data_IF_479293516060
#
_entry.id   IF_479293516060
#
_cell.length_a   1.000
_cell.length_b   1.000
_cell.length_c   1.000
_cell.angle_alpha   90.00
_cell.angle_beta   90.00
_cell.angle_gamma   90.00
#
_symmetry.space_group_name_H-M   'P 1'
#
loop_
_entity.id
_entity.type
_entity.pdbx_description
1 polymer ?
#
# COMPACT_ATOMS: atom_id res chain seq x y z
N UNK A 1 -14.97 48.73 -80.76
CA UNK A 1 -13.60 49.34 -80.09
C UNK A 1 -13.38 48.80 -78.73
N UNK A 2 -12.75 47.39 -78.52
CA UNK A 2 -12.85 46.74 -76.77
C UNK A 2 -11.76 46.54 -76.91
N UNK A 3 -11.39 47.16 -75.43
CA UNK A 3 -9.76 46.93 -75.27
C UNK A 3 -9.78 45.97 -74.41
N UNK A 4 -9.19 44.61 -74.34
CA UNK A 4 -9.04 43.57 -74.04
C UNK A 4 -8.69 43.82 -72.45
N UNK A 5 -8.61 43.82 -70.94
CA UNK A 5 -7.74 43.88 -70.13
C UNK A 5 -6.97 42.13 -69.33
N UNK A 6 -5.74 42.19 -69.64
CA UNK A 6 -5.31 41.17 -69.23
C UNK A 6 -5.20 40.87 -67.57
N UNK A 7 -6.08 40.07 -67.22
CA UNK A 7 -6.19 39.97 -65.64
C UNK A 7 -4.63 38.91 -65.54
N UNK A 8 -3.50 39.26 -64.52
CA UNK A 8 -2.63 38.88 -64.21
C UNK A 8 -3.06 38.00 -63.43
N UNK A 9 -3.04 36.56 -63.01
CA UNK A 9 -3.12 36.05 -61.78
C UNK A 9 -1.83 35.31 -61.38
N UNK A 10 -1.44 36.37 -60.23
CA UNK A 10 -0.39 36.04 -59.19
C UNK A 10 -0.40 35.13 -58.63
N UNK A 11 -0.12 33.70 -58.47
CA UNK A 11 -0.31 32.56 -57.84
C UNK A 11 0.65 32.79 -56.73
N UNK A 12 0.27 33.51 -55.40
CA UNK A 12 1.32 33.51 -54.38
C UNK A 12 1.52 32.31 -53.54
N UNK A 13 2.92 31.58 -54.20
CA UNK A 13 2.96 30.26 -53.54
C UNK A 13 3.70 30.76 -52.35
N UNK A 14 2.48 30.45 -51.34
CA UNK A 14 3.00 30.35 -49.53
C UNK A 14 3.80 28.97 -49.37
N UNK A 15 5.54 29.10 -49.36
CA UNK A 15 5.95 28.04 -48.41
C UNK A 15 6.09 28.19 -47.70
N UNK A 16 4.99 27.53 -46.88
CA UNK A 16 4.98 26.83 -45.39
C UNK A 16 6.62 25.86 -44.62
N UNK A 17 7.50 26.86 -44.63
CA UNK A 17 8.40 26.01 -43.61
C UNK A 17 7.93 25.54 -42.66
N UNK A 18 7.16 24.45 -42.12
CA UNK A 18 7.28 23.56 -41.00
C UNK A 18 8.57 23.31 -40.62
N UNK A 19 9.14 23.90 -40.01
CA UNK A 19 10.22 23.83 -39.27
C UNK A 19 10.04 22.76 -38.08
N UNK A 20 9.99 20.89 -38.61
CA UNK A 20 9.92 19.83 -38.08
C UNK A 20 11.26 20.48 -37.08
N UNK A 21 10.80 20.82 -35.86
CA UNK A 21 11.81 20.71 -34.64
C UNK A 21 11.77 19.11 -34.58
N UNK A 22 12.84 17.89 -34.50
CA UNK A 22 13.07 16.88 -34.35
C UNK A 22 12.89 17.08 -32.29
N UNK A 23 11.33 16.76 -31.97
CA UNK A 23 11.78 16.58 -30.37
C UNK A 23 12.46 15.37 -30.35
N UNK A 24 13.46 15.67 -30.06
CA UNK A 24 14.25 14.25 -29.17
C UNK A 24 13.44 14.05 -28.54
N UNK A 25 12.61 13.18 -28.70
CA UNK A 25 11.68 12.03 -27.82
C UNK A 25 12.99 11.22 -27.23
N UNK A 26 13.27 11.27 -26.21
CA UNK A 26 14.42 10.96 -25.35
C UNK A 26 13.87 9.57 -24.99
N UNK A 27 13.41 8.68 -25.53
CA UNK A 27 13.25 7.03 -25.92
C UNK A 27 14.03 6.93 -24.43
N UNK A 28 13.72 7.24 -23.09
CA UNK A 28 13.63 6.03 -22.38
C UNK A 28 13.47 4.74 -22.71
N UNK A 29 14.14 3.69 -23.17
CA UNK A 29 14.26 2.48 -23.91
C UNK A 29 13.21 2.00 -22.67
N UNK A 30 12.35 1.45 -22.76
CA UNK A 30 11.49 0.95 -22.13
C UNK A 30 12.07 -0.31 -21.90
N UNK A 31 12.87 -0.70 -20.49
CA UNK A 31 13.34 -1.95 -20.25
C UNK A 31 12.26 -2.72 -20.23
N UNK A 32 12.75 -3.99 -20.96
CA UNK A 32 11.67 -4.94 -21.33
C UNK A 32 11.57 -5.31 -19.88
N UNK A 33 10.35 -5.18 -19.57
CA UNK A 33 9.59 -5.71 -18.46
C UNK A 33 9.76 -6.54 -17.60
N UNK A 34 10.90 -6.22 -17.21
CA UNK A 34 11.04 -7.70 -15.68
C UNK A 34 10.27 -7.65 -15.26
N UNK A 35 9.06 -8.79 -14.94
CA UNK A 35 8.14 -8.86 -14.31
C UNK A 35 9.07 -8.83 -12.65
N UNK A 36 8.42 -7.83 -11.57
CA UNK A 36 8.70 -7.85 -10.51
C UNK A 36 9.24 -9.24 -9.96
N UNK A 37 10.93 -9.52 -9.65
CA UNK A 37 11.09 -10.53 -9.29
C UNK A 37 9.67 -11.44 -8.22
N UNK A 38 9.47 -12.50 -8.88
CA UNK A 38 8.80 -13.30 -8.00
C UNK A 38 9.15 -13.67 -6.47
N UNK A 39 8.25 -13.38 -5.86
CA UNK A 39 8.38 -13.57 -4.74
C UNK A 39 8.97 -15.23 -3.98
N UNK A 40 9.40 -15.98 -4.99
CA UNK A 40 9.93 -17.19 -4.72
C UNK A 40 11.25 -16.88 -4.73
N UNK A 41 11.91 -15.49 -5.50
CA UNK A 41 13.21 -15.56 -5.28
C UNK A 41 13.86 -14.08 -4.32
N UNK A 42 13.10 -13.56 -4.01
CA UNK A 42 13.24 -12.13 -3.62
C UNK A 42 13.28 -12.32 -2.12
N UNK A 43 14.93 -11.73 -1.91
CA UNK A 43 15.40 -11.33 -0.54
C UNK A 43 15.95 -9.80 -0.54
N UNK A 44 15.87 -9.59 0.83
CA UNK A 44 16.21 -8.10 0.86
C UNK A 44 17.55 -8.01 0.68
N UNK A 45 18.05 -6.70 0.45
CA UNK A 45 19.54 -6.79 -0.38
C UNK A 45 20.57 -7.61 1.59
N UNK A 46 21.22 -7.83 0.88
CA UNK A 46 22.43 -8.43 1.92
C UNK A 46 22.95 -7.16 2.92
N UNK A 47 22.62 -7.34 4.09
CA UNK A 47 23.21 -5.78 5.18
C UNK A 47 22.79 -4.54 4.45
N UNK A 48 21.13 -4.55 3.67
CA UNK A 48 20.15 -3.11 4.46
C UNK A 48 20.40 -2.69 5.07
N UNK A 49 20.95 -1.89 4.67
CA UNK A 49 20.38 -0.25 5.64
C UNK A 49 19.27 0.80 5.20
N UNK A 50 18.15 1.14 5.82
CA UNK A 50 17.09 1.54 5.16
C UNK A 50 17.45 3.27 5.15
N UNK A 51 17.56 4.03 3.74
CA UNK A 51 17.67 5.27 3.68
C UNK A 51 17.95 6.08 4.53
N UNK A 52 16.88 6.47 5.19
CA UNK A 52 16.41 7.21 6.62
C UNK A 52 17.19 7.08 7.78
N UNK A 53 17.48 5.71 7.79
CA UNK A 53 18.71 5.59 8.57
C UNK A 53 20.04 6.23 8.25
N UNK A 54 20.54 6.17 7.59
CA UNK A 54 21.28 6.69 6.03
C UNK A 54 21.66 8.16 6.67
N UNK A 55 20.54 9.00 6.81
CA UNK A 55 20.01 9.79 6.32
C UNK A 55 20.33 10.77 8.10
N UNK A 56 19.67 10.07 8.86
CA UNK A 56 19.74 10.11 10.66
C UNK A 56 21.36 10.10 10.66
N UNK A 57 22.48 9.27 10.63
CA UNK A 57 23.38 8.96 10.17
C UNK A 57 23.91 10.15 10.11
N UNK A 58 24.42 10.51 8.98
CA UNK A 58 24.42 11.94 8.03
C UNK A 58 24.55 13.19 8.84
N UNK A 59 23.08 13.64 9.18
CA UNK A 59 22.64 14.87 9.94
C UNK A 59 23.09 15.05 11.34
N UNK A 60 23.04 13.72 12.30
CA UNK A 60 24.11 13.65 13.75
C UNK A 60 25.56 13.78 12.98
N UNK A 61 26.05 13.57 12.35
CA UNK A 61 27.44 14.06 12.01
C UNK A 61 27.76 15.33 11.51
N UNK A 62 26.44 16.14 11.09
CA UNK A 62 26.87 17.52 10.89
C UNK A 62 26.71 17.72 12.30
N UNK A 63 26.27 17.52 13.31
CA UNK A 63 25.61 18.14 14.82
C UNK A 63 24.59 18.62 14.90
N UNK A 64 23.31 17.84 14.10
CA UNK A 64 21.92 18.63 14.25
C UNK A 64 21.80 17.64 15.58
N UNK A 65 20.44 18.35 16.26
CA UNK A 65 19.32 17.60 17.53
C UNK A 65 18.59 16.66 16.59
N UNK A 66 17.91 16.20 17.30
CA UNK A 66 16.56 15.31 16.87
C UNK A 66 15.85 15.83 16.19
N UNK A 67 15.38 17.27 16.95
CA UNK A 67 14.15 17.97 16.26
C UNK A 67 14.76 18.52 15.34
N UNK A 68 15.67 18.87 14.75
CA UNK A 68 16.18 19.52 13.56
C UNK A 68 16.38 17.83 12.47
N UNK A 69 16.56 16.79 12.69
CA UNK A 69 16.83 15.70 12.13
C UNK A 69 15.42 15.72 11.49
N UNK A 70 13.95 15.86 12.48
CA UNK A 70 12.90 14.91 12.06
C UNK A 70 12.05 16.06 10.41
N UNK A 71 12.77 17.70 11.50
CA UNK A 71 12.39 18.52 10.43
C UNK A 71 13.43 18.64 9.25
N UNK A 72 14.32 18.21 8.59
CA UNK A 72 15.08 18.06 7.64
C UNK A 72 14.59 16.62 7.36
N UNK A 73 14.42 15.68 7.59
CA UNK A 73 13.68 14.56 7.23
C UNK A 73 12.41 14.30 6.40
N UNK A 74 11.91 15.29 7.27
CA UNK A 74 10.19 15.90 6.85
C UNK A 74 10.54 16.31 5.29
N UNK A 75 11.31 17.42 4.95
CA UNK A 75 11.36 17.72 3.56
C UNK A 75 11.72 17.16 2.51
N UNK A 76 12.83 16.23 2.50
CA UNK A 76 12.81 14.98 1.91
C UNK A 76 11.82 14.14 1.57
N UNK A 77 10.50 13.81 2.64
CA UNK A 77 9.24 13.40 2.15
C UNK A 77 10.24 11.82 3.31
N UNK A 78 10.98 11.92 4.20
CA UNK A 78 11.14 10.84 5.05
C UNK A 78 10.19 11.17 6.15
N UNK A 79 10.30 10.36 7.14
CA UNK A 79 9.68 10.25 8.71
C UNK A 79 11.04 9.30 9.39
N UNK A 80 10.65 10.29 10.80
CA UNK A 80 11.76 9.28 11.67
C UNK A 80 11.12 9.41 12.97
N UNK A 81 10.65 8.26 14.09
CA UNK A 81 10.26 8.70 15.27
C UNK A 81 11.61 8.54 16.09
N UNK A 82 11.80 9.26 17.03
CA UNK A 82 13.26 9.50 17.70
C UNK A 82 12.92 8.46 18.50
N UNK A 83 12.42 8.32 19.62
CA UNK A 83 11.65 7.62 20.79
C UNK A 83 11.85 6.13 20.64
N UNK A 84 11.59 5.80 19.38
CA UNK A 84 11.79 3.75 19.42
C UNK A 84 12.73 3.62 18.18
N UNK A 85 13.30 4.70 17.49
CA UNK A 85 14.20 4.53 15.76
C UNK A 85 13.14 3.85 15.10
N UNK A 86 11.85 3.90 14.93
CA UNK A 86 10.73 3.86 13.52
C UNK A 86 11.39 4.85 12.72
N UNK A 87 11.25 4.54 11.35
CA UNK A 87 11.76 5.13 10.29
C UNK A 87 10.60 4.70 8.84
N UNK A 88 10.59 5.74 7.83
CA UNK A 88 9.71 5.48 6.84
C UNK A 88 10.05 6.62 5.91
N UNK A 89 9.50 6.35 4.37
CA UNK A 89 9.40 7.07 3.61
C UNK A 89 8.07 7.61 3.20
N UNK A 90 7.83 8.86 2.83
CA UNK A 90 6.36 9.36 3.08
C UNK A 90 6.52 10.43 3.94
N UNK A 91 4.97 11.20 4.05
CA UNK A 91 4.75 11.56 5.18
C UNK A 91 3.48 11.63 6.08
N UNK A 92 3.53 11.89 7.48
CA UNK A 92 2.57 11.57 7.94
C UNK A 92 1.41 12.22 7.23
N UNK A 93 0.60 11.25 8.14
CA UNK A 93 -0.70 12.08 7.50
C UNK A 93 -1.28 13.40 8.63
N UNK A 94 -1.86 14.41 8.00
CA UNK A 94 -2.20 15.80 8.67
C UNK A 94 -3.67 15.01 9.47
N UNK A 95 -4.23 15.91 10.68
CA UNK A 95 -5.33 15.45 11.71
C UNK A 95 -6.56 15.19 10.79
N UNK A 96 -6.95 15.88 9.83
CA UNK A 96 -7.40 16.30 9.02
C UNK A 96 -7.49 14.86 8.07
N UNK A 97 -6.78 14.67 7.54
CA UNK A 97 -6.51 13.16 6.84
C UNK A 97 -6.93 12.17 7.95
N UNK A 98 -6.04 12.02 9.15
CA UNK A 98 -6.45 11.12 9.70
C UNK A 98 -7.86 10.85 10.30
N UNK A 99 -8.88 12.05 9.93
CA UNK A 99 -9.99 11.96 10.72
C UNK A 99 -10.87 11.28 9.21
N UNK A 100 -10.36 11.10 8.63
CA UNK A 100 -11.19 10.58 7.63
C UNK A 100 -10.21 9.22 7.37
N UNK A 101 -9.59 8.43 7.83
CA UNK A 101 -8.71 7.31 7.82
C UNK A 101 -9.44 6.58 8.51
N UNK A 102 -9.86 4.71 8.20
CA UNK A 102 -10.45 4.25 9.16
C UNK A 102 -9.65 4.14 10.10
N UNK A 103 -10.66 3.67 11.75
CA UNK A 103 -9.71 3.53 12.15
C UNK A 103 -10.19 1.71 12.78
N UNK A 104 -8.86 1.22 12.51
CA UNK A 104 -8.03 0.23 12.44
C UNK A 104 -8.23 -0.69 13.28
N UNK A 105 -9.00 -0.26 14.67
CA UNK A 105 -9.63 -1.09 15.84
C UNK A 105 -10.04 -2.72 15.23
N UNK A 106 -9.64 -3.33 15.28
CA UNK A 106 -11.08 -4.14 15.44
C UNK A 106 -11.93 -4.20 15.83
N UNK A 107 -13.47 -3.90 15.10
CA UNK A 107 -14.60 -3.14 15.73
C UNK A 107 -14.80 -3.78 16.92
N UNK A 108 -14.41 -3.26 17.91
CA UNK A 108 -15.82 -4.07 19.40
C UNK A 108 -17.00 -3.73 18.85
N UNK A 109 -17.55 -4.78 19.22
CA UNK A 109 -19.20 -4.45 18.82
C UNK A 109 -19.65 -2.75 19.31
N UNK A 110 -20.46 -2.00 18.40
CA UNK A 110 -20.90 -0.74 18.83
C UNK A 110 -21.85 -0.93 20.37
N UNK A 111 -20.89 -0.19 21.28
CA UNK A 111 -21.95 0.21 22.21
C UNK A 111 -23.13 1.32 22.12
N UNK A 112 -24.14 1.02 21.81
CA UNK A 112 -25.44 2.12 21.28
C UNK A 112 -25.06 3.40 22.23
N UNK A 113 -24.85 4.43 21.85
CA UNK A 113 -24.83 5.84 22.25
C UNK A 113 -24.41 6.69 21.04
N UNK A 114 -25.51 7.29 20.69
CA UNK A 114 -25.55 8.93 20.50
C UNK A 114 -25.60 8.82 18.48
N UNK A 115 -26.46 8.78 18.12
CA UNK A 115 -26.79 9.51 16.65
C UNK A 115 -25.89 10.67 15.94
N UNK A 116 -24.42 10.49 15.74
CA UNK A 116 -24.25 11.13 15.07
C UNK A 116 -23.89 10.15 13.55
N UNK A 117 -23.96 10.74 12.57
CA UNK A 117 -23.93 9.65 11.30
C UNK A 117 -22.25 9.27 11.21
N UNK A 118 -23.09 7.51 11.67
CA UNK A 118 -22.03 7.04 11.84
C UNK A 118 -21.63 6.43 10.42
N UNK A 119 -20.29 6.40 9.93
CA UNK A 119 -19.66 5.84 8.94
C UNK A 119 -19.92 4.07 9.27
N UNK A 120 -20.77 3.65 8.13
CA UNK A 120 -21.20 2.02 8.27
C UNK A 120 -19.66 1.34 7.69
N UNK A 121 -18.74 0.51 8.50
CA UNK A 121 -17.53 -0.15 7.94
C UNK A 121 -18.39 -1.59 8.27
N UNK A 122 -17.10 -2.34 6.68
CA UNK A 122 -17.82 -3.66 6.76
C UNK A 122 -16.05 -4.47 6.02
N UNK A 123 -15.96 -5.35 6.80
CA UNK A 123 -14.59 -6.37 6.88
C UNK A 123 -14.72 -7.48 6.39
N UNK A 124 -13.46 -7.92 5.71
CA UNK A 124 -13.17 -9.34 5.41
C UNK A 124 -12.15 -9.86 5.34
N UNK A 125 -11.42 -10.67 6.17
CA UNK A 125 -9.68 -11.01 6.63
C UNK A 125 -10.01 -12.57 6.13
N UNK A 126 -8.44 -12.86 6.09
CA UNK A 126 -8.19 -14.10 6.13
C UNK A 126 -6.77 -14.04 7.51
N UNK A 127 -6.75 -14.82 8.48
CA UNK A 127 -5.70 -14.75 9.09
C UNK A 127 -4.99 -16.21 9.43
N UNK A 128 -3.96 -16.17 10.21
CA UNK A 128 -3.14 -17.14 10.71
C UNK A 128 -4.17 -17.40 12.12
N UNK A 129 -4.14 -18.84 12.37
CA UNK A 129 -4.58 -18.86 13.46
C UNK A 129 -3.74 -18.52 15.12
N UNK A 130 -2.76 -18.92 14.66
CA UNK A 130 -1.56 -18.59 15.92
C UNK A 130 -0.61 -17.84 15.27
N UNK A 131 -0.02 -16.99 16.36
CA UNK A 131 1.40 -16.21 16.41
C UNK A 131 2.24 -16.98 16.27
N UNK A 132 3.21 -17.45 14.92
CA UNK A 132 3.83 -18.00 14.69
C UNK A 132 4.86 -18.05 13.71
N UNK A 133 4.40 -16.65 13.05
CA UNK A 133 5.85 -16.34 12.15
C UNK A 133 6.17 -14.84 12.12
N UNK A 134 7.21 -14.81 11.53
CA UNK A 134 8.22 -13.64 11.50
C UNK A 134 8.07 -12.67 9.89
N UNK A 135 7.14 -12.94 9.24
CA UNK A 135 6.60 -12.09 8.16
C UNK A 135 5.53 -13.12 6.95
N UNK A 136 5.31 -12.17 6.42
CA UNK A 136 4.17 -12.19 5.26
C UNK A 136 4.09 -11.86 4.32
N UNK A 137 4.04 -11.92 3.46
CA UNK A 137 4.29 -11.91 1.77
C UNK A 137 3.26 -12.39 0.81
N UNK A 138 2.76 -10.96 0.12
CA UNK A 138 1.65 -11.66 -0.87
C UNK A 138 1.76 -10.77 -2.09
N UNK A 139 1.67 -11.15 -3.88
CA UNK A 139 0.92 -10.55 -4.56
C UNK A 139 -0.22 -10.37 -4.30
N UNK A 140 -0.68 -9.11 -4.76
CA UNK A 140 -1.72 -8.83 -4.39
C UNK A 140 -2.57 -7.63 -5.90
N UNK A 141 -3.45 -8.58 -6.51
CA UNK A 141 -4.17 -7.74 -7.17
C UNK A 141 -5.25 -6.67 -6.74
N UNK A 142 -5.30 -5.34 -7.28
CA UNK A 142 -6.34 -4.75 -6.33
C UNK A 142 -7.99 -5.01 -6.98
N UNK A 143 -8.11 -5.30 -8.26
CA UNK A 143 -9.31 -5.14 -8.62
C UNK A 143 -9.91 -3.45 -8.60
N UNK A 144 -11.18 -3.59 -8.89
CA UNK A 144 -11.97 -2.32 -8.96
C UNK A 144 -11.73 -1.60 -7.75
N UNK A 145 -11.94 -1.71 -6.75
CA UNK A 145 -11.92 -1.60 -5.01
C UNK A 145 -13.27 -0.07 -5.23
N UNK A 146 -14.53 -0.22 -5.94
CA UNK A 146 -15.03 0.47 -6.45
C UNK A 146 -15.82 1.73 -5.07
N UNK A 147 -15.79 3.03 -5.46
CA UNK A 147 -16.26 3.75 -4.76
C UNK A 147 -16.96 5.08 -5.67
N UNK A 148 -17.83 5.37 -4.94
CA UNK A 148 -18.95 6.26 -4.91
C UNK A 148 -19.18 7.68 -3.97
N UNK A 149 -19.93 8.59 -4.02
CA UNK A 149 -20.56 10.24 -2.90
C UNK A 149 -21.59 8.94 -2.32
N UNK A 150 -22.49 8.25 -3.00
CA UNK A 150 -23.38 7.67 -2.63
C UNK A 150 -23.51 6.38 -1.70
N UNK A 151 -22.36 5.65 -2.35
CA UNK A 151 -21.89 4.12 -1.75
C UNK A 151 -20.81 4.12 -0.62
N UNK A 152 -19.66 2.94 -1.52
CA UNK A 152 -18.83 3.00 -0.84
C UNK A 152 -18.08 4.10 -1.05
N UNK A 153 -17.41 4.93 0.23
CA UNK A 153 -16.76 6.29 0.41
C UNK A 153 -15.28 5.69 -0.02
N UNK A 154 -14.86 4.66 0.77
CA UNK A 154 -13.41 4.51 1.13
C UNK A 154 -13.20 2.85 0.95
N UNK A 155 -12.36 2.22 0.48
CA UNK A 155 -12.28 0.96 0.03
C UNK A 155 -10.62 0.93 0.63
N UNK A 156 -9.99 0.23 1.03
CA UNK A 156 -8.48 -0.54 1.56
C UNK A 156 -8.21 -1.79 1.21
N UNK A 157 -7.37 -2.28 1.17
CA UNK A 157 -6.88 -3.65 0.73
C UNK A 157 -5.62 -3.95 1.68
N UNK A 158 -5.15 -4.37 2.74
CA UNK A 158 -3.96 -4.56 3.13
C UNK A 158 -3.11 -6.47 3.60
N UNK A 159 -1.73 -6.53 3.71
CA UNK A 159 -1.17 -7.07 4.01
C UNK A 159 -0.70 -7.02 5.88
N UNK A 160 -0.74 -7.87 6.85
CA UNK A 160 -0.81 -7.60 7.78
C UNK A 160 0.16 -8.74 8.65
N UNK A 161 0.92 -8.48 9.57
CA UNK A 161 1.58 -8.97 10.77
C UNK A 161 1.30 -8.33 12.56
N UNK A 162 1.41 -8.56 12.95
CA UNK A 162 1.42 -8.92 13.96
C UNK A 162 -0.02 -9.60 15.43
N UNK A 163 0.02 -8.65 16.46
CA UNK A 163 -1.45 -9.82 17.78
C UNK A 163 -2.55 -8.91 16.64
N UNK A 164 -2.84 -9.71 15.76
CA UNK A 164 -4.03 -9.34 15.04
C UNK A 164 -5.32 -9.59 15.66
N UNK A 165 -5.49 -10.36 16.18
CA UNK A 165 -6.99 -10.74 17.24
C UNK A 165 -7.28 -10.06 18.34
N UNK A 166 -5.86 -9.38 19.28
CA UNK A 166 -6.12 -8.73 20.10
C UNK A 166 -5.85 -7.10 19.72
N UNK A 167 -5.47 -6.93 18.25
CA UNK A 167 -5.51 -5.50 18.43
C UNK A 167 -5.04 -4.53 19.06
N UNK A 168 -3.67 -5.40 19.34
CA UNK A 168 -2.70 -4.42 20.20
C UNK A 168 -1.30 -4.09 19.80
N UNK A 169 -0.82 -4.74 18.78
CA UNK A 169 0.88 -4.25 17.76
C UNK A 169 0.69 -5.26 16.96
N UNK A 170 0.66 -4.42 15.74
CA UNK A 170 0.26 -4.97 14.24
C UNK A 170 1.06 -3.89 13.38
N UNK A 171 1.12 -4.13 12.20
CA UNK A 171 1.35 -3.43 10.80
C UNK A 171 0.87 -3.61 10.28
N UNK A 172 0.56 -3.21 9.11
CA UNK A 172 0.11 -3.03 7.60
C UNK A 172 0.95 -2.07 6.82
N UNK A 173 0.74 -2.57 5.33
CA UNK A 173 1.18 -2.41 4.24
C UNK A 173 -0.27 -2.14 3.30
N UNK A 174 -0.58 -0.95 2.94
CA UNK A 174 -2.58 -0.87 2.89
C UNK A 174 -1.84 0.00 1.36
N UNK A 175 -2.70 -0.90 0.71
CA UNK A 175 -3.61 0.27 -0.32
C UNK A 175 -4.76 0.08 -0.11
N UNK A 176 -5.42 1.89 -0.72
CA UNK A 176 -6.43 2.75 -0.79
C UNK A 176 -6.93 3.24 -2.12
N UNK A 177 -8.59 3.25 -1.88
CA UNK A 177 -9.19 3.67 -2.64
C UNK A 177 -10.17 4.92 -2.18
N UNK A 178 -10.12 6.24 -2.00
CA UNK A 178 -11.27 7.05 -1.57
C UNK A 178 -11.64 7.78 -2.91
N UNK A 179 -13.10 7.84 -2.54
CA UNK A 179 -14.21 8.45 -3.67
C UNK A 179 -13.19 10.03 -3.82
N UNK A 180 -13.28 10.02 -5.26
CA UNK A 180 -12.73 11.92 -5.79
C UNK A 180 -11.18 11.24 -6.07
N UNK A 181 -10.51 10.41 -5.58
CA UNK A 181 -8.81 10.20 -5.28
C UNK A 181 -8.49 9.06 -6.11
N UNK A 182 -7.29 9.06 -6.55
CA UNK A 182 -6.32 7.48 -7.19
C UNK A 182 -6.07 7.21 -5.66
N UNK A 183 -6.03 5.36 -6.76
CA UNK A 183 -5.42 4.59 -5.70
C UNK A 183 -4.02 5.02 -4.66
N UNK A 184 -3.65 5.19 -3.37
CA UNK A 184 -2.64 5.21 -2.90
C UNK A 184 -2.24 3.96 -1.72
N UNK A 185 -0.65 4.46 -1.60
CA UNK A 185 0.48 3.50 -0.91
C UNK A 185 0.07 3.99 0.67
N UNK A 186 -0.03 3.60 1.44
CA UNK A 186 0.45 3.78 3.14
C UNK A 186 0.94 2.69 3.65
N UNK A 187 1.58 2.81 4.73
CA UNK A 187 1.57 2.29 5.71
C UNK A 187 0.75 2.72 7.19
N UNK A 188 0.68 1.25 8.17
CA UNK A 188 0.40 1.88 9.67
C UNK A 188 1.00 0.90 10.54
N UNK A 189 1.51 1.64 11.60
CA UNK A 189 1.88 0.79 12.56
C UNK A 189 1.07 1.82 13.77
N UNK A 190 0.17 0.52 14.62
CA UNK A 190 -0.30 1.14 15.84
C UNK A 190 0.24 1.26 17.07
N UNK A 191 1.55 1.39 17.05
CA UNK A 191 2.04 1.91 18.28
C UNK A 191 3.30 2.51 17.76
N UNK A 192 4.14 2.76 16.40
CA UNK A 192 4.80 3.55 15.94
C UNK A 192 4.79 4.54 14.92
N UNK A 193 3.82 5.45 15.56
CA UNK A 193 3.50 6.89 14.77
C UNK A 193 2.37 6.74 13.45
N UNK A 194 1.69 5.67 13.71
CA UNK A 194 0.43 5.43 12.80
C UNK A 194 0.44 5.50 11.39
N UNK A 195 -0.28 6.15 10.69
CA UNK A 195 -0.28 6.12 9.23
C UNK A 195 0.59 6.71 8.95
N UNK A 196 1.30 6.53 7.25
CA UNK A 196 2.01 7.23 7.12
C UNK A 196 1.69 6.96 5.59
N UNK A 197 1.24 8.43 4.31
CA UNK A 197 1.41 7.57 3.03
C UNK A 197 2.92 7.52 2.33
N UNK A 198 2.88 6.99 1.36
CA UNK A 198 3.90 6.63 0.35
C UNK A 198 3.77 7.48 -0.44
N UNK A 199 2.61 7.15 -1.85
CA UNK A 199 2.92 7.83 -2.71
C UNK A 199 1.50 7.06 -3.26
N UNK A 200 0.89 7.63 -4.83
CA UNK A 200 0.23 7.22 -5.26
C UNK A 200 0.65 6.01 -6.05
N UNK A 201 -0.06 4.96 -6.31
CA UNK A 201 -0.21 3.47 -7.16
C UNK A 201 -0.41 4.08 -8.59
N UNK A 202 0.95 3.72 -9.26
CA UNK A 202 1.15 4.04 -10.60
C UNK A 202 1.17 2.38 -11.54
N UNK A 203 0.41 1.62 -11.31
CA UNK A 203 0.73 0.55 -11.62
C UNK A 203 -0.83 0.28 -12.07
N UNK A 204 -1.31 -0.26 -13.44
CA UNK A 204 -2.93 -0.32 -13.21
C UNK A 204 -3.44 -1.80 -12.37
N UNK A 205 -5.19 -1.71 -12.04
CA UNK A 205 -5.78 -2.07 -11.01
C UNK A 205 -5.49 -3.70 -11.24
N UNK A 206 -4.88 -4.10 -12.36
CA UNK A 206 -4.88 -5.37 -13.16
C UNK A 206 -3.47 -6.45 -13.08
N UNK A 207 -2.66 -5.34 -12.34
CA UNK A 207 -1.37 -5.40 -12.01
C UNK A 207 -1.13 -6.03 -10.89
N UNK A 208 -0.77 -6.95 -10.17
CA UNK A 208 -0.07 -7.50 -8.83
C UNK A 208 0.67 -6.82 -8.45
N UNK A 209 0.71 -5.81 -7.41
CA UNK A 209 1.95 -5.38 -6.63
C UNK A 209 2.09 -6.57 -5.35
N UNK A 210 4.07 -6.44 -5.53
CA UNK A 210 4.39 -7.37 -3.93
C UNK A 210 4.26 -6.98 -2.60
N UNK A 211 3.58 -7.32 -1.70
CA UNK A 211 3.69 -6.68 -0.22
C UNK A 211 4.57 -7.35 0.39
N UNK A 212 5.95 -6.82 1.07
CA UNK A 212 6.87 -7.66 2.43
C UNK A 212 6.37 -7.14 3.21
N UNK A 213 5.82 -7.94 4.46
CA UNK A 213 6.35 -7.58 6.17
C UNK A 213 6.78 -8.49 6.46
N UNK A 214 8.43 -8.03 7.09
CA UNK A 214 9.30 -9.22 7.48
C UNK A 214 9.93 -8.79 9.04
N UNK A 215 10.32 -9.75 9.89
CA UNK A 215 11.03 -9.21 11.09
C UNK A 215 12.48 -9.98 10.63
N UNK A 216 13.32 -9.36 11.29
CA UNK A 216 14.87 -10.06 10.78
C UNK A 216 15.26 -10.48 12.05
N UNK A 217 14.14 -11.05 12.91
CA UNK A 217 14.85 -11.60 14.64
C UNK A 217 15.57 -10.40 15.47
N UNK A 218 16.63 -9.50 15.09
CA UNK A 218 16.60 -8.47 15.61
C UNK A 218 16.30 -7.97 16.90
N UNK A 219 16.26 -7.47 17.62
CA UNK A 219 15.48 -6.64 19.32
C UNK A 219 16.91 -5.73 19.76
N UNK A 220 16.53 -4.15 19.31
CA UNK A 220 17.05 -3.20 19.93
C UNK A 220 16.39 -2.13 20.93
N UNK A 221 15.68 -2.53 21.46
CA UNK A 221 15.30 -2.42 23.22
C UNK A 221 14.08 -1.55 22.63
N UNK A 222 13.44 -1.14 21.77
CA UNK A 222 12.50 -0.98 21.10
C UNK A 222 11.02 -1.99 21.07
N UNK A 223 12.00 -3.12 20.58
CA UNK A 223 11.18 -4.27 20.01
C UNK A 223 11.71 -5.03 19.59
N UNK A 224 11.09 -6.26 18.60
CA UNK A 224 12.11 -6.89 17.31
C UNK A 224 11.50 -6.11 16.38
N UNK A 225 13.06 -5.64 14.92
CA UNK A 225 12.76 -5.24 13.92
C UNK A 225 11.99 -6.05 13.07
N UNK A 226 11.36 -5.02 12.41
CA UNK A 226 10.32 -5.23 11.55
C UNK A 226 10.78 -4.35 9.97
N UNK A 227 10.45 -4.96 8.82
CA UNK A 227 10.51 -3.88 7.41
C UNK A 227 9.53 -4.16 6.58
N UNK A 228 8.39 -3.28 6.04
CA UNK A 228 7.87 -3.39 4.97
C UNK A 228 8.31 -2.64 3.84
N UNK A 229 8.28 -3.36 2.57
CA UNK A 229 8.44 -3.60 0.83
C UNK A 229 7.20 -3.33 0.47
N UNK A 230 7.06 -2.39 -0.46
CA UNK A 230 6.21 -2.31 -1.62
C UNK A 230 7.04 -2.49 -3.17
N UNK A 231 6.43 -3.55 -4.30
CA UNK A 231 7.24 -3.79 -5.27
C UNK A 231 9.14 -3.18 -5.12
N UNK A 232 9.42 -4.44 -3.95
CA UNK A 232 10.82 -4.08 -4.10
C UNK A 232 10.92 -2.93 -3.47
N UNK A 233 10.62 -2.16 -3.07
CA UNK A 233 10.96 -0.63 -2.73
C UNK A 233 11.06 -1.01 -1.24
N UNK A 234 11.95 -1.04 -0.47
CA UNK A 234 11.84 -0.13 1.06
C UNK A 234 10.64 0.67 1.66
N UNK A 235 9.41 0.63 2.61
CA UNK A 235 8.97 1.85 2.62
C UNK A 235 9.04 2.30 4.51
N UNK A 236 9.05 1.40 5.12
CA UNK A 236 9.10 1.79 6.35
C UNK A 236 9.82 0.43 7.28
N UNK A 237 10.59 0.80 8.92
CA UNK A 237 10.90 0.04 9.41
C UNK A 237 10.19 0.21 10.93
N UNK A 238 10.37 -0.47 11.61
CA UNK A 238 9.74 -0.16 13.08
C UNK A 238 9.98 -1.36 13.57
N UNK A 239 8.80 -1.70 15.16
CA UNK A 239 8.94 -2.58 16.49
C UNK A 239 7.89 -3.48 16.48
N UNK A 240 7.97 -4.37 16.45
CA UNK A 240 6.94 -5.28 17.46
C UNK A 240 7.01 -6.22 18.72
N UNK A 241 6.02 -5.91 19.47
CA UNK A 241 6.37 -6.65 21.02
C UNK A 241 6.40 -7.88 20.75
N UNK A 242 6.64 -8.58 19.59
CA UNK A 242 7.12 -10.07 19.70
C UNK A 242 7.43 -10.48 18.62
N UNK A 243 8.67 -11.06 19.02
CA UNK A 243 9.46 -11.64 17.74
C UNK A 243 8.41 -12.75 16.77
N UNK A 244 7.21 -13.34 17.31
CA UNK A 244 5.91 -13.74 16.74
C UNK A 244 4.84 -13.47 16.55
N UNK A 245 3.98 -13.28 15.01
CA UNK A 245 3.39 -12.60 14.91
C UNK A 245 1.76 -13.52 14.11
N UNK A 246 0.72 -13.18 14.19
CA UNK A 246 -0.31 -13.52 13.15
C UNK A 246 0.45 -12.90 11.98
N UNK A 247 -0.20 -13.34 11.26
CA UNK A 247 0.17 -13.57 9.75
C UNK A 247 -1.45 -12.58 8.94
N UNK A 248 -1.80 -12.04 8.42
CA UNK A 248 -3.27 -11.58 7.82
C UNK A 248 -3.24 -10.76 6.22
N UNK A 249 -4.54 -11.23 5.60
CA UNK A 249 -4.93 -10.18 4.77
C UNK A 249 -6.42 -9.61 4.70
N UNK A 250 -6.56 -8.37 4.72
CA UNK A 250 -7.45 -7.71 5.04
C UNK A 250 -8.14 -6.78 4.37
N UNK A 251 -9.69 -6.48 3.59
CA UNK A 251 -10.50 -5.61 3.23
C UNK A 251 -11.28 -5.33 3.44
N UNK A 252 -11.90 -3.85 3.45
CA UNK A 252 -12.60 -3.01 4.29
C UNK A 252 -13.29 -1.98 3.73
N UNK A 253 -14.12 -1.53 4.00
CA UNK A 253 -14.72 -0.50 3.24
C UNK A 253 -15.93 0.29 3.77
N UNK A 254 -15.73 1.12 4.01
CA UNK A 254 -16.54 2.51 4.55
C UNK A 254 -17.87 3.11 3.81
N UNK A 255 -18.86 3.42 4.31
CA UNK A 255 -19.65 3.93 3.88
C UNK A 255 -20.68 4.85 4.77
N UNK A 256 -20.81 6.52 4.09
CA UNK A 256 -21.61 7.02 5.22
C UNK A 256 -22.95 6.86 5.25
N UNK A 257 -23.77 6.32 4.42
CA UNK A 257 -24.87 6.43 4.40
C UNK A 257 -25.40 4.83 4.60
N UNK A 258 -24.33 3.50 4.76
CA UNK A 258 -24.79 1.92 4.92
C UNK A 258 -24.82 1.57 3.56
N UNK A 259 -24.83 2.15 2.63
CA UNK A 259 -24.76 1.90 1.34
C UNK A 259 -23.28 1.46 0.58
N UNK A 260 -23.16 0.41 0.01
CA UNK A 260 -22.51 -0.12 -0.22
C UNK A 260 -22.01 -0.19 -2.29
N UNK A 261 -20.76 0.04 -2.87
CA UNK A 261 -21.08 0.28 -4.55
C UNK A 261 -20.51 -1.64 -4.70
N UNK A 262 -20.50 -2.33 -5.67
CA UNK A 262 -20.33 -3.08 -6.06
C UNK A 262 -19.29 -3.17 -6.57
N UNK A 263 -18.24 -4.01 -6.21
CA UNK A 263 -17.03 -3.99 -7.28
C UNK A 263 -17.68 -4.98 -8.54
N UNK A 264 -16.90 -4.15 -9.83
CA UNK A 264 -16.69 -4.91 -11.28
C UNK A 264 -15.43 -5.75 -11.01
N UNK A 265 -14.16 -5.66 -10.69
CA UNK A 265 -13.64 -7.18 -10.32
C UNK A 265 -13.09 -7.04 -8.89
N UNK A 266 -13.04 -8.31 -9.02
CA UNK A 266 -12.10 -8.83 -7.11
C UNK A 266 -11.05 -8.35 -7.25
N UNK A 267 -10.19 -7.73 -5.73
CA UNK A 267 -9.21 -8.16 -4.84
C UNK A 267 -9.19 -9.28 -4.78
N UNK A 268 -7.56 -9.74 -5.36
CA UNK A 268 -6.92 -11.03 -5.47
C UNK A 268 -5.43 -11.31 -4.30
N UNK A 269 -5.43 -11.85 -3.69
CA UNK A 269 -3.98 -11.97 -3.16
C UNK A 269 -3.59 -13.43 -3.67
N UNK A 270 -2.47 -13.55 -4.23
CA UNK A 270 -2.12 -14.88 -4.64
C UNK A 270 -0.42 -15.10 -4.54
N UNK A 271 0.12 -16.14 -4.40
CA UNK A 271 1.35 -16.45 -4.19
C UNK A 271 1.57 -16.35 -2.74
N UNK A 272 1.35 -16.73 -1.49
CA UNK A 272 0.76 -16.12 -0.06
C UNK A 272 2.17 -16.87 0.48
N UNK A 273 2.61 -16.41 1.25
CA UNK A 273 3.92 -16.33 1.81
C UNK A 273 3.96 -16.45 3.48
N UNK A 274 4.68 -17.08 4.34
CA UNK A 274 5.09 -16.66 4.94
C UNK A 274 6.02 -17.24 5.84
N UNK A 275 6.82 -16.33 6.46
CA UNK A 275 8.43 -16.49 6.89
C UNK A 275 8.80 -16.81 8.04
N UNK A 276 8.97 -18.37 8.40
CA UNK A 276 9.41 -18.70 9.85
C UNK A 276 10.83 -17.86 10.35
N UNK A 277 11.39 -18.77 11.45
CA UNK A 277 12.02 -18.08 11.69
C UNK A 277 13.94 -18.47 10.92
N UNK A 278 14.05 -18.83 9.89
CA UNK A 278 14.83 -19.16 8.79
C UNK A 278 14.15 -19.14 7.29
N UNK A 279 13.10 -19.89 6.76
CA UNK A 279 12.92 -19.40 5.65
C UNK A 279 11.71 -18.79 5.24
N UNK A 280 11.21 -18.77 4.31
CA UNK A 280 9.53 -18.38 3.30
C UNK A 280 9.48 -19.53 3.06
N UNK A 281 7.98 -19.93 3.49
CA UNK A 281 7.01 -20.77 2.91
C UNK A 281 6.29 -20.64 2.51
N UNK A 282 5.54 -21.08 1.41
CA UNK A 282 4.02 -21.10 1.18
C UNK A 282 2.96 -20.83 1.95
N UNK A 283 2.12 -20.22 2.25
CA UNK A 283 0.90 -20.41 2.90
C UNK A 283 -0.10 -21.37 2.17
N UNK A 284 0.13 -22.55 2.68
CA UNK A 284 -0.52 -23.85 2.15
C UNK A 284 -1.77 -24.11 3.49
N UNK A 285 -2.93 -24.48 2.84
CA UNK A 285 -4.06 -25.63 3.86
C UNK A 285 -3.61 -26.51 5.44
N UNK A 286 -2.47 -26.64 4.75
CA UNK A 286 -1.55 -27.35 7.01
C UNK A 286 -1.55 -26.35 7.42
N UNK A 287 -1.23 -25.00 6.87
CA UNK A 287 -1.17 -23.63 8.14
C UNK A 287 -2.89 -23.25 8.66
N UNK A 288 -2.63 -23.77 10.07
CA UNK A 288 -3.95 -23.37 10.55
C UNK A 288 -4.54 -22.08 10.55
N UNK A 289 -5.98 -21.58 9.80
CA UNK A 289 -6.58 -20.19 9.45
C UNK A 289 -7.32 -20.47 9.30
N UNK A 290 -8.15 -19.39 9.47
CA UNK A 290 -9.01 -18.28 9.73
C UNK A 290 -9.96 -17.68 8.91
N UNK A 291 -11.03 -17.34 8.34
CA UNK A 291 -11.35 -15.79 7.72
C UNK A 291 -12.80 -15.69 8.16
N UNK A 292 -12.97 -14.53 7.64
CA UNK A 292 -14.86 -13.90 8.16
C UNK A 292 -14.61 -12.61 7.22
N UNK A 293 -15.88 -12.88 7.20
CA UNK A 293 -16.39 -11.85 5.71
C UNK A 293 -17.79 -10.89 6.49
N UNK A 294 -18.08 -9.79 6.48
CA UNK A 294 -19.62 -8.98 6.52
C UNK A 294 -20.10 -8.88 5.18
N UNK A 295 -21.68 -8.64 5.13
CA UNK A 295 -22.51 -8.57 4.22
C UNK A 295 -22.20 -7.17 3.85
N UNK A 296 -21.79 -6.67 2.86
CA UNK A 296 -22.19 -7.05 2.05
C UNK A 296 -20.40 -7.64 1.25
N UNK A 297 -19.45 -7.60 1.97
CA UNK A 297 -17.95 -8.11 1.23
C UNK A 297 -17.86 -9.60 1.36
N UNK A 298 -17.78 -10.14 -0.07
CA UNK A 298 -17.85 -11.48 -0.25
C UNK A 298 -16.36 -11.63 -0.24
N UNK A 299 -16.26 -13.23 0.37
CA UNK A 299 -14.89 -13.62 0.22
C UNK A 299 -14.65 -15.02 -0.04
N UNK A 300 -13.22 -15.55 -1.14
CA UNK A 300 -13.79 -16.99 -1.33
C UNK A 300 -12.05 -17.80 -1.22
N UNK A 301 -11.79 -18.33 -0.38
CA UNK A 301 -9.85 -18.97 -0.80
C UNK A 301 -10.08 -20.56 -1.26
N UNK A 302 -9.05 -20.62 -1.78
CA UNK A 302 -8.54 -21.78 -2.19
C UNK A 302 -7.35 -22.30 -2.52
N UNK A 303 -6.98 -23.22 -2.55
CA UNK A 303 -5.49 -23.54 -3.09
C UNK A 303 -5.54 -23.38 -4.74
N UNK A 304 -4.39 -22.34 -4.86
CA UNK A 304 -3.81 -22.27 -6.31
C UNK A 304 -2.97 -22.58 -6.68
N UNK A 305 -2.01 -23.03 -7.12
CA UNK A 305 -1.09 -23.84 -7.31
C UNK A 305 -0.62 -23.89 -6.03
N UNK A 306 0.51 -23.92 -5.12
CA UNK A 306 1.69 -23.58 -3.84
C UNK A 306 0.99 -23.03 -2.82
N UNK A 307 -0.22 -22.64 -2.84
CA UNK A 307 -0.62 -21.58 -2.19
C UNK A 307 -1.62 -21.21 -2.43
N UNK A 308 -2.32 -20.77 -0.70
CA UNK A 308 -3.55 -20.27 -0.65
C UNK A 308 -3.71 -19.21 -1.74
N UNK A 309 -4.80 -19.04 -2.40
CA UNK A 309 -5.58 -17.95 -2.76
C UNK A 309 -6.83 -17.28 -2.73
N UNK A 310 -6.75 -15.78 -1.64
CA UNK A 310 -7.85 -15.66 -0.88
C UNK A 310 -8.10 -14.61 -2.01
N UNK A 311 -9.51 -14.15 -2.45
CA UNK A 311 -10.25 -13.34 -3.48
C UNK A 311 -11.44 -12.64 -2.46
N UNK A 312 -11.24 -11.64 -2.49
CA UNK A 312 -12.57 -10.74 -2.18
C UNK A 312 -12.68 -9.35 -2.73
N UNK A 313 -14.15 -9.26 -2.65
CA UNK A 313 -15.27 -7.99 -3.60
C UNK A 313 -16.27 -7.79 -2.70
N UNK A 314 -17.30 -6.70 -2.90
CA UNK A 314 -18.19 -5.96 -2.41
C UNK A 314 -19.54 -6.27 -3.38
N UNK A 315 -20.46 -7.14 -3.61
CA UNK A 315 -21.37 -7.18 -3.89
C UNK A 315 -22.55 -7.54 -3.04
N UNK A 316 -23.37 -6.85 -3.23
CA UNK A 316 -24.84 -6.74 -2.63
C UNK A 316 -26.30 -7.83 -3.24
#
# INVERSE_FOLDING_TARGET
>A
MGGKKKIFCVTALLLVFSMLCPMVVNGATAQPNKSPPTLDTWQPPKDFVDPVTLKIKEFRAQGLKDEQITAELEKLGMGWYPKTGATWVGRMLTPEELAEMPTTAPAKAPSNEGAALRTVSRTSCMRTSSAAWRGVASEMVSGSMSVTSQGTRYSYLCVQLGSLDSGSNWVEAVLTHNYGETYKWYTYDNDEGGWSYYRTKNTATTYADNYVIMMDGSYDGGGYHYDIWINNQWIRSGHLSSLYAQAGFQKEVYSDSGQFTNDASHAVFYRNWLRTSQDWMYWVSAVNSWWSTSYPIRATHYMAGSSYLWETWVQN
#
